data_IF_997048480632
#
_entry.id   IF_997048480632
#
_cell.length_a   1.000
_cell.length_b   1.000
_cell.length_c   1.000
_cell.angle_alpha   90.00
_cell.angle_beta   90.00
_cell.angle_gamma   90.00
#
_symmetry.space_group_name_H-M   'P 1'
#
loop_
_entity.id
_entity.type
_entity.pdbx_description
1 polymer ?
#
# COMPACT_ATOMS: atom_id res chain seq x y z
N UNK A 1 7.48 6.21 27.30
CA UNK A 1 8.29 5.24 27.72
C UNK A 1 8.75 3.85 26.12
N UNK A 2 10.03 4.60 26.27
CA UNK A 2 10.33 3.53 24.75
C UNK A 2 10.42 2.12 25.13
N UNK A 3 10.34 1.56 23.76
CA UNK A 3 10.35 -0.14 23.47
C UNK A 3 11.75 -0.01 22.76
N UNK A 4 12.87 -0.05 23.20
CA UNK A 4 13.84 -0.66 22.53
C UNK A 4 13.46 -2.16 21.87
N UNK A 5 13.68 -2.37 20.44
CA UNK A 5 13.62 -4.00 19.91
C UNK A 5 14.06 -3.49 18.30
N UNK A 6 15.24 -3.66 18.59
CA UNK A 6 16.02 -3.33 17.22
C UNK A 6 15.76 -4.77 16.01
N UNK A 7 15.23 -3.93 14.84
CA UNK A 7 14.52 -4.94 14.47
C UNK A 7 14.96 -3.91 12.90
N UNK A 8 16.30 -4.93 11.90
CA UNK A 8 16.38 -4.93 10.60
C UNK A 8 15.80 -3.64 9.45
N UNK A 9 16.41 -2.76 10.25
CA UNK A 9 15.41 -1.97 9.06
C UNK A 9 16.51 -2.66 7.51
N UNK A 10 14.99 -3.62 6.83
CA UNK A 10 15.34 -3.98 5.20
C UNK A 10 15.32 -2.84 4.17
N UNK A 11 16.91 -2.38 4.07
CA UNK A 11 17.38 -1.11 3.16
C UNK A 11 16.39 -1.39 1.72
N UNK A 12 14.99 -0.58 2.21
CA UNK A 12 14.09 -0.66 1.12
C UNK A 12 14.49 0.95 -0.09
N UNK A 13 15.18 1.22 -0.17
CA UNK A 13 15.68 2.07 -1.17
C UNK A 13 15.08 1.83 -2.46
N UNK A 14 13.89 3.21 -2.65
CA UNK A 14 13.10 3.14 -4.19
C UNK A 14 12.04 2.10 -3.31
N UNK A 15 11.42 1.49 -2.25
CA UNK A 15 10.17 1.11 -2.28
C UNK A 15 8.95 2.10 -2.27
N UNK A 16 9.03 3.44 -1.77
CA UNK A 16 8.15 4.17 -1.66
C UNK A 16 7.73 5.25 -3.10
N UNK A 17 9.10 4.99 -3.60
CA UNK A 17 9.01 5.04 -5.36
C UNK A 17 8.34 4.30 -6.53
N UNK A 18 8.50 2.90 -5.59
CA UNK A 18 7.73 1.85 -6.70
C UNK A 18 6.09 1.17 -6.34
N UNK A 19 6.02 2.44 -5.15
CA UNK A 19 4.32 2.17 -4.87
C UNK A 19 3.70 2.99 -5.23
N UNK A 20 4.35 4.69 -5.44
CA UNK A 20 3.40 5.41 -5.69
C UNK A 20 2.68 5.31 -7.34
N UNK A 21 3.22 4.48 -8.40
CA UNK A 21 2.62 4.63 -9.38
C UNK A 21 1.50 3.24 -8.76
N UNK A 22 1.71 2.79 -8.46
CA UNK A 22 1.02 1.44 -8.36
C UNK A 22 -0.14 1.52 -7.36
N UNK A 23 -0.25 2.84 -6.51
CA UNK A 23 -1.52 2.85 -5.40
C UNK A 23 -2.30 4.25 -6.58
N UNK A 24 -1.24 5.09 -7.95
CA UNK A 24 -2.14 6.16 -7.93
C UNK A 24 -2.70 5.01 -9.48
N UNK A 25 -2.24 4.22 -9.67
CA UNK A 25 -3.12 3.44 -10.99
C UNK A 25 -4.52 2.88 -10.43
N UNK A 26 -4.45 2.32 -9.08
CA UNK A 26 -5.18 1.98 -8.47
C UNK A 26 -6.66 2.83 -8.62
N UNK A 27 -6.45 3.99 -7.64
CA UNK A 27 -6.99 5.30 -7.41
C UNK A 27 -7.68 5.80 -8.76
N UNK A 28 -6.61 5.92 -9.56
CA UNK A 28 -7.15 6.05 -10.81
C UNK A 28 -8.73 4.84 -11.55
N UNK A 29 -8.07 4.29 -11.37
CA UNK A 29 -9.25 3.28 -11.85
C UNK A 29 -10.29 3.19 -10.98
N UNK A 30 -10.48 3.81 -9.68
CA UNK A 30 -11.80 3.78 -8.61
C UNK A 30 -12.10 5.41 -9.14
N UNK A 31 -11.47 6.30 -9.36
CA UNK A 31 -12.00 7.50 -9.81
C UNK A 31 -12.68 7.31 -10.93
N UNK A 32 -12.38 6.69 -11.97
CA UNK A 32 -13.25 6.49 -12.92
C UNK A 32 -14.99 6.38 -13.01
N UNK A 33 -15.14 5.30 -11.96
CA UNK A 33 -16.35 4.92 -11.38
C UNK A 33 -16.98 5.95 -10.45
N UNK A 34 -16.18 6.97 -9.30
CA UNK A 34 -16.32 7.81 -8.23
C UNK A 34 -15.53 8.61 -7.89
N UNK A 35 -15.47 9.86 -8.87
CA UNK A 35 -15.10 10.93 -9.05
C UNK A 35 -14.56 11.69 -7.65
N UNK A 36 -13.17 11.84 -7.46
CA UNK A 36 -13.20 12.30 -6.17
C UNK A 36 -12.16 13.84 -6.23
N UNK A 37 -12.26 15.11 -5.84
CA UNK A 37 -11.82 16.23 -5.88
C UNK A 37 -10.26 16.01 -5.95
N UNK A 38 -9.79 17.30 -6.53
CA UNK A 38 -8.08 16.72 -6.53
C UNK A 38 -7.34 17.01 -5.66
N UNK A 39 -7.55 17.67 -4.15
CA UNK A 39 -7.26 17.57 -3.13
C UNK A 39 -7.20 16.26 -2.25
N UNK A 40 -8.72 15.45 -2.66
CA UNK A 40 -9.13 14.27 -1.84
C UNK A 40 -7.79 12.94 -2.92
N UNK A 41 -7.86 13.01 -3.54
CA UNK A 41 -6.99 12.22 -4.69
C UNK A 41 -5.65 12.51 -4.58
N UNK A 42 -5.20 13.10 -4.12
CA UNK A 42 -3.62 13.43 -3.77
C UNK A 42 -3.77 13.28 -2.01
N UNK A 43 -4.66 13.58 -1.42
CA UNK A 43 -4.48 13.00 -0.28
C UNK A 43 -4.61 11.22 0.41
N UNK A 44 -5.49 10.88 -0.46
CA UNK A 44 -5.78 9.25 -0.39
C UNK A 44 -4.48 8.72 -0.69
N UNK A 45 -4.11 9.40 -1.87
CA UNK A 45 -3.05 8.54 -2.77
C UNK A 45 -1.63 8.58 -1.61
N UNK A 46 -1.69 9.87 -0.73
CA UNK A 46 -0.04 10.09 0.34
C UNK A 46 -0.92 8.95 1.33
N UNK A 47 -2.05 9.21 1.86
CA UNK A 47 -2.25 8.08 3.24
C UNK A 47 -2.48 6.29 2.82
N UNK A 48 -2.71 6.11 1.48
CA UNK A 48 -2.75 4.70 0.94
C UNK A 48 -0.97 4.65 1.03
N UNK A 49 0.13 5.05 0.20
CA UNK A 49 1.17 5.13 0.52
C UNK A 49 1.63 4.70 2.01
N UNK A 50 1.50 5.41 2.72
CA UNK A 50 1.59 5.78 3.72
C UNK A 50 1.79 4.47 4.76
N UNK A 51 0.09 4.02 4.47
CA UNK A 51 -0.63 3.02 4.81
C UNK A 51 0.17 1.73 5.04
N UNK A 52 0.53 1.50 3.36
CA UNK A 52 0.61 0.38 3.07
C UNK A 52 1.96 0.16 3.13
N UNK A 53 3.28 1.43 3.36
CA UNK A 53 4.73 1.44 3.79
C UNK A 53 4.73 0.69 5.26
N UNK A 54 3.38 1.21 6.63
CA UNK A 54 3.42 1.44 7.59
C UNK A 54 3.26 -0.32 7.99
N UNK A 55 1.98 -1.22 6.44
CA UNK A 55 1.76 -2.24 7.35
C UNK A 55 2.87 -3.54 6.56
N UNK A 56 3.95 -3.29 5.62
CA UNK A 56 4.90 -3.23 5.04
C UNK A 56 6.50 -3.68 6.12
N UNK A 57 6.01 -2.76 7.13
CA UNK A 57 7.08 -2.45 8.12
C UNK A 57 8.64 -1.64 7.77
N UNK A 58 7.75 -0.80 6.41
CA UNK A 58 8.88 0.19 6.05
C UNK A 58 8.66 1.55 6.41
N UNK A 59 9.75 2.34 6.47
CA UNK A 59 9.64 3.77 7.22
C UNK A 59 8.81 4.26 6.40
N UNK A 60 8.38 4.98 6.72
CA UNK A 60 6.56 5.90 6.77
C UNK A 60 7.00 7.09 7.26
N UNK A 61 5.59 7.58 7.28
CA UNK A 61 5.18 9.47 8.13
C UNK A 61 3.87 8.47 8.52
N UNK A 62 4.03 8.81 9.89
CA UNK A 62 2.74 8.29 11.00
C UNK A 62 1.79 9.15 10.78
N UNK A 63 1.63 10.32 10.64
CA UNK A 63 0.57 11.77 10.54
C UNK A 63 -0.17 11.10 9.34
N UNK A 64 -0.10 10.13 8.54
CA UNK A 64 -0.70 9.70 7.03
C UNK A 64 -1.24 8.26 7.48
N UNK A 65 -0.67 7.64 8.29
CA UNK A 65 -0.92 5.94 8.42
C UNK A 65 -2.49 6.61 8.70
N UNK A 66 -3.41 5.54 8.37
CA UNK A 66 -4.64 5.13 8.52
C UNK A 66 -4.98 4.00 8.76
N UNK A 67 -5.51 3.26 9.96
CA UNK A 67 -6.07 2.34 10.43
C UNK A 67 -6.71 1.77 9.31
N UNK A 68 -6.45 0.33 9.11
CA UNK A 68 -7.36 -0.15 7.81
C UNK A 68 -7.99 -1.90 8.52
N UNK A 69 -9.17 -2.25 8.04
CA UNK A 69 -9.41 -4.00 8.27
C UNK A 69 -8.52 -4.87 7.50
N UNK A 70 -7.42 -3.77 6.15
CA UNK A 70 -7.13 -4.89 5.46
C UNK A 70 -5.50 -5.64 5.44
N UNK A 71 -5.62 -6.85 5.97
CA UNK A 71 -4.08 -7.41 7.09
C UNK A 71 -3.50 -7.29 5.07
N UNK A 72 -1.70 -7.18 5.30
CA UNK A 72 -0.91 -7.49 4.77
C UNK A 72 -1.31 -8.71 3.82
N UNK A 73 -1.01 -9.28 2.98
CA UNK A 73 -1.18 -10.69 2.23
C UNK A 73 0.01 -11.40 2.43
N UNK A 74 -0.17 -12.30 3.39
CA UNK A 74 0.70 -13.22 4.06
C UNK A 74 1.21 -14.18 2.68
N UNK A 75 0.03 -15.23 2.11
CA UNK A 75 0.52 -16.54 1.39
C UNK A 75 -0.46 -15.79 0.04
N UNK A 76 0.32 -16.25 -0.88
CA UNK A 76 -0.79 -16.31 -2.17
C UNK A 76 -0.83 -17.72 -2.36
N UNK A 77 -1.97 -18.28 -2.88
CA UNK A 77 -2.61 -19.25 -3.50
C UNK A 77 -2.01 -19.68 -4.47
N UNK A 78 -1.48 -18.44 -5.71
CA UNK A 78 -1.09 -18.69 -6.92
C UNK A 78 0.36 -19.31 -7.17
N UNK A 79 0.28 -20.73 -8.16
CA UNK A 79 1.84 -20.92 -8.06
C UNK A 79 2.67 -19.48 -8.96
N UNK A 80 3.20 -19.05 -8.03
CA UNK A 80 4.06 -18.03 -8.74
C UNK A 80 4.79 -18.98 -9.96
N UNK A 81 4.25 -18.53 -11.31
CA UNK A 81 4.69 -19.10 -12.44
C UNK A 81 5.97 -18.28 -13.05
N UNK A 82 7.57 -18.28 -11.52
CA UNK A 82 8.25 -17.90 -12.46
C UNK A 82 8.02 -15.77 -12.36
N UNK A 83 7.21 -15.53 -12.13
CA UNK A 83 7.32 -14.24 -11.87
C UNK A 83 8.12 -13.48 -10.75
N UNK A 84 8.56 -12.74 -10.86
CA UNK A 84 9.59 -12.18 -9.48
C UNK A 84 8.39 -11.68 -8.52
N UNK A 85 8.55 -11.96 -6.96
CA UNK A 85 7.69 -11.23 -6.55
C UNK A 85 7.47 -9.68 -6.68
N UNK A 86 5.95 -8.98 -6.12
CA UNK A 86 5.96 -7.57 -6.56
C UNK A 86 6.73 -7.14 -4.96
N UNK A 87 8.11 -6.71 -5.93
CA UNK A 87 9.45 -5.89 -5.02
C UNK A 87 9.42 -5.89 -3.90
N UNK A 88 7.75 -5.32 -2.77
CA UNK A 88 7.79 -4.94 -1.49
C UNK A 88 7.26 -6.73 -0.50
N UNK A 89 6.92 -6.98 -1.24
CA UNK A 89 6.17 -8.42 -0.59
C UNK A 89 6.91 -9.77 -1.46
N UNK A 90 7.96 -10.53 -0.61
CA UNK A 90 8.33 -11.75 -1.21
C UNK A 90 7.67 -13.20 -1.12
N UNK A 91 6.24 -12.82 -0.14
CA UNK A 91 5.30 -13.59 -0.26
C UNK A 91 3.97 -13.80 -0.95
N UNK A 92 3.95 -12.61 -1.74
CA UNK A 92 2.47 -12.40 -2.92
C UNK A 92 2.99 -11.86 -4.07
N UNK A 93 2.05 -12.36 -5.33
CA UNK A 93 2.34 -12.15 -6.45
C UNK A 93 1.46 -10.64 -6.73
N UNK A 94 2.31 -9.89 -7.48
CA UNK A 94 1.96 -8.93 -8.72
C UNK A 94 0.30 -8.44 -8.68
N UNK A 95 -0.58 -9.66 -8.59
CA UNK A 95 -1.95 -9.56 -8.93
C UNK A 95 -2.74 -9.43 -7.17
N UNK A 96 -2.20 -10.12 -6.62
CA UNK A 96 -2.73 -10.03 -5.13
C UNK A 96 -2.09 -8.67 -4.37
N UNK A 97 -0.78 -8.40 -4.65
CA UNK A 97 -0.70 -7.13 -4.14
C UNK A 97 -1.41 -5.69 -4.95
N UNK A 98 -1.59 -5.98 -5.94
CA UNK A 98 -3.05 -5.01 -6.65
C UNK A 98 -3.87 -4.87 -6.21
N UNK A 99 -4.56 -6.07 -5.98
CA UNK A 99 -5.84 -6.40 -5.07
C UNK A 99 -5.79 -5.62 -3.58
N UNK A 100 -4.88 -5.90 -2.94
CA UNK A 100 -4.30 -5.26 -1.59
C UNK A 100 -4.30 -3.72 -1.66
N UNK A 101 -3.43 -3.25 -2.72
CA UNK A 101 -3.24 -1.93 -2.76
C UNK A 101 -4.52 -1.56 -3.07
N UNK A 102 -5.63 -1.96 -4.10
CA UNK A 102 -7.16 -1.38 -4.16
C UNK A 102 -7.69 -1.64 -3.04
N UNK A 103 -7.70 -2.11 -2.21
CA UNK A 103 -8.88 -2.52 -1.26
C UNK A 103 -7.83 -1.53 -0.01
N UNK A 104 -6.87 -1.05 0.12
CA UNK A 104 -6.28 -0.21 1.30
C UNK A 104 -7.18 1.29 0.52
N UNK A 105 -7.16 1.46 -1.17
CA UNK A 105 -7.12 2.34 -1.51
C UNK A 105 -8.59 3.07 -1.67
N UNK A 106 -9.55 1.82 -2.01
CA UNK A 106 -10.87 1.83 -1.99
C UNK A 106 -11.26 2.64 -0.19
N UNK A 107 -11.09 1.50 0.89
CA UNK A 107 -11.32 2.34 2.25
C UNK A 107 -10.89 3.47 2.46
N UNK A 108 -9.90 3.61 2.30
CA UNK A 108 -9.18 5.30 2.41
C UNK A 108 -10.02 6.05 1.55
N UNK A 109 -10.55 6.28 0.43
CA UNK A 109 -10.88 6.61 -0.26
C UNK A 109 -12.65 7.38 0.13
N UNK A 110 -12.70 5.79 0.61
CA UNK A 110 -14.61 5.71 0.67
C UNK A 110 -14.90 7.12 1.77
N UNK A 111 -13.65 7.34 3.02
CA UNK A 111 -14.27 8.35 4.11
C UNK A 111 -13.93 9.71 3.87
N UNK A 112 -13.56 9.86 2.56
CA UNK A 112 -13.93 11.50 2.08
C UNK A 112 -14.97 11.61 0.87
N UNK A 113 -15.93 10.57 0.68
CA UNK A 113 -17.08 10.36 -0.10
C UNK A 113 -18.67 10.71 1.14
#
# INVERSE_FOLDING_TARGET
RTYGGGSNFQQTEGAKEQLIPIVKRNLKLMCAQSPLGQSDFKNVARRATHTILALSGIAHNEDFVVSTPHPLPSHCNHACDGQEPAFLMRTCCSSCFNSFVGGVVSYIAEMFT
#
